data_IF_868010395125
#
_entry.id   IF_868010395125
#
_cell.length_a   1.000
_cell.length_b   1.000
_cell.length_c   1.000
_cell.angle_alpha   90.00
_cell.angle_beta   90.00
_cell.angle_gamma   90.00
#
_symmetry.space_group_name_H-M   'P 1'
#
loop_
_entity.id
_entity.type
_entity.pdbx_description
1 polymer ?
#
# COMPACT_ATOMS: atom_id res chain seq x y z
N UNK A 1 3.14 10.64 -15.25
CA UNK A 1 3.46 8.90 -15.49
C UNK A 1 2.19 8.21 -15.33
N UNK A 2 1.14 7.36 -15.56
CA UNK A 2 0.22 6.83 -15.18
C UNK A 2 0.76 5.67 -14.51
N UNK A 3 0.69 5.98 -12.79
CA UNK A 3 0.85 4.80 -11.52
C UNK A 3 0.41 3.62 -11.72
N UNK A 4 0.68 2.48 -11.52
CA UNK A 4 -0.10 1.40 -11.29
C UNK A 4 -0.84 1.25 -10.64
N UNK A 5 -2.20 1.62 -10.11
CA UNK A 5 -2.80 1.11 -9.01
C UNK A 5 -2.68 0.01 -8.51
N UNK A 6 -1.94 -0.18 -7.30
CA UNK A 6 -1.49 -1.63 -6.76
C UNK A 6 -2.44 -1.26 -6.02
N UNK A 7 -3.29 -2.17 -6.57
CA UNK A 7 -4.46 -2.85 -6.06
C UNK A 7 -4.26 -3.24 -4.52
N UNK A 8 -4.14 -2.52 -3.51
CA UNK A 8 -4.03 -2.46 -2.25
C UNK A 8 -5.14 -3.64 -1.46
N UNK A 9 -5.15 -4.61 -1.64
CA UNK A 9 -6.16 -5.71 -1.29
C UNK A 9 -6.91 -5.03 -0.12
N UNK A 10 -8.38 -4.47 -0.09
CA UNK A 10 -8.60 -3.87 0.89
C UNK A 10 -8.55 -4.60 2.39
N UNK A 11 -7.78 -4.67 3.11
CA UNK A 11 -8.17 -4.83 4.63
C UNK A 11 -9.24 -3.90 4.99
N UNK A 12 -10.70 -4.00 4.57
CA UNK A 12 -11.60 -3.94 5.35
C UNK A 12 -11.67 -4.44 6.90
N UNK A 13 -10.99 -3.41 7.51
CA UNK A 13 -11.04 -3.60 8.81
C UNK A 13 -12.50 -3.27 8.97
N UNK A 14 -13.55 -4.22 9.16
CA UNK A 14 -14.87 -3.50 9.97
C UNK A 14 -14.55 -3.50 11.37
N UNK A 15 -14.34 -2.28 11.65
CA UNK A 15 -14.46 -1.60 12.86
C UNK A 15 -16.22 -2.39 13.62
N UNK A 16 -16.10 -3.46 14.05
CA UNK A 16 -17.28 -3.83 14.75
C UNK A 16 -17.26 -3.14 16.03
N UNK A 17 -17.68 -1.67 16.44
CA UNK A 17 -18.18 -1.35 17.67
C UNK A 17 -19.32 -1.95 17.97
N UNK A 18 -18.52 -2.97 19.25
CA UNK A 18 -19.94 -3.63 19.89
C UNK A 18 -20.13 -2.39 21.04
N UNK A 19 -21.26 -2.05 20.67
CA UNK A 19 -21.88 -1.90 22.03
C UNK A 19 -22.36 -2.32 22.98
N UNK A 20 -21.35 -2.41 24.03
CA UNK A 20 -21.91 -2.65 25.87
C UNK A 20 -23.09 -2.41 25.96
N UNK A 21 -24.09 -2.69 26.34
CA UNK A 21 -25.27 -1.94 27.05
C UNK A 21 -25.11 -2.87 28.18
N UNK A 22 -25.08 -1.67 29.60
CA UNK A 22 -24.97 -2.31 30.64
C UNK A 22 -26.18 -3.10 30.86
N UNK A 23 -26.06 -4.15 31.30
CA UNK A 23 -27.12 -5.21 31.29
C UNK A 23 -27.50 -5.15 33.24
N UNK A 24 -28.14 -4.05 33.47
CA UNK A 24 -28.75 -3.93 35.04
C UNK A 24 -29.33 -5.42 35.69
N UNK A 25 -28.36 -6.41 35.78
CA UNK A 25 -28.56 -7.72 36.30
C UNK A 25 -29.03 -7.16 38.55
N UNK A 26 -30.17 -7.84 37.94
CA UNK A 26 -30.53 -7.65 39.96
C UNK A 26 -30.11 -9.01 40.55
N UNK A 27 -29.27 -8.62 41.98
CA UNK A 27 -29.43 -9.83 42.28
C UNK A 27 -30.16 -10.18 43.78
N UNK A 28 -30.74 -11.55 43.45
CA UNK A 28 -31.47 -12.53 44.56
C UNK A 28 -30.35 -13.04 45.43
N UNK A 29 -30.58 -12.66 46.66
CA UNK A 29 -29.41 -13.17 47.59
C UNK A 29 -29.84 -14.33 48.47
N UNK A 30 -28.81 -15.24 48.39
CA UNK A 30 -29.04 -16.43 49.34
C UNK A 30 -27.81 -17.96 49.18
N UNK A 31 -27.24 -17.71 50.42
CA UNK A 31 -26.37 -18.71 51.53
C UNK A 31 -25.30 -19.51 50.18
N UNK A 32 -24.08 -19.20 51.36
CA UNK A 32 -23.11 -20.26 52.06
C UNK A 32 -22.76 -21.26 51.14
N UNK A 33 -21.08 -21.32 51.38
CA UNK A 33 -20.29 -22.55 51.80
C UNK A 33 -20.08 -23.62 50.88
N UNK A 34 -19.07 -23.59 50.72
CA UNK A 34 -18.06 -24.77 50.33
C UNK A 34 -16.50 -24.40 50.02
N UNK A 35 -15.65 -24.61 50.46
CA UNK A 35 -13.95 -24.31 50.41
C UNK A 35 -13.62 -25.63 49.59
N UNK A 36 -12.76 -25.39 48.44
CA UNK A 36 -12.00 -26.27 47.75
C UNK A 36 -10.59 -25.63 47.31
N UNK A 37 -9.41 -25.47 47.94
CA UNK A 37 -8.37 -25.56 47.46
C UNK A 37 -7.65 -26.25 46.07
N UNK A 38 -7.73 -25.15 44.81
CA UNK A 38 -7.33 -25.94 43.52
C UNK A 38 -6.12 -24.96 42.88
N UNK A 39 -5.00 -25.40 42.97
CA UNK A 39 -3.78 -25.46 42.19
C UNK A 39 -4.10 -23.99 41.68
N UNK A 40 -3.40 -22.81 41.62
CA UNK A 40 -3.14 -21.75 40.50
C UNK A 40 -2.28 -22.01 40.01
N UNK A 41 -2.88 -22.45 38.19
CA UNK A 41 -1.99 -22.68 37.01
C UNK A 41 -1.53 -21.36 36.61
N UNK A 42 -0.56 -20.69 36.73
CA UNK A 42 -0.03 -19.45 36.37
C UNK A 42 -0.08 -20.07 34.97
N UNK A 43 -0.85 -19.29 34.37
CA UNK A 43 -1.04 -19.43 32.79
C UNK A 43 -0.58 -18.25 32.49
N UNK A 44 1.10 -18.12 31.53
CA UNK A 44 1.81 -17.03 30.80
C UNK A 44 0.42 -16.42 30.26
N UNK A 45 0.72 -14.91 30.43
CA UNK A 45 0.05 -13.85 30.10
C UNK A 45 0.84 -13.50 29.18
N UNK A 46 0.50 -14.50 27.85
CA UNK A 46 1.00 -13.89 26.31
C UNK A 46 0.50 -12.09 26.60
N UNK A 47 1.27 -11.67 26.62
CA UNK A 47 1.12 -9.97 26.59
C UNK A 47 0.58 -10.22 24.99
N UNK A 48 -0.64 -9.45 24.58
CA UNK A 48 -1.43 -9.33 23.21
C UNK A 48 -0.41 -7.67 22.83
N UNK A 49 -0.23 -7.49 21.44
CA UNK A 49 0.45 -6.73 21.03
C UNK A 49 -0.43 -5.64 21.39
N UNK A 50 1.14 -4.24 21.81
CA UNK A 50 0.75 -3.14 22.25
C UNK A 50 0.30 -2.62 21.59
N UNK A 51 -0.44 -2.28 20.24
CA UNK A 51 -1.27 -1.08 19.01
C UNK A 51 -2.32 -0.70 19.58
N UNK A 52 -2.09 0.28 19.15
CA UNK A 52 -3.41 1.48 19.78
C UNK A 52 -4.49 0.92 19.60
N UNK A 53 -5.49 1.57 20.73
CA UNK A 53 -6.86 1.05 21.01
C UNK A 53 -7.86 1.55 19.68
N UNK A 54 -8.62 0.60 19.07
CA UNK A 54 -9.48 0.82 17.99
C UNK A 54 -10.04 2.06 18.61
N UNK A 55 -10.38 2.93 17.75
CA UNK A 55 -11.42 4.43 18.01
C UNK A 55 -12.78 3.74 18.45
N UNK A 56 -13.84 4.40 19.47
CA UNK A 56 -14.95 4.35 19.70
C UNK A 56 -15.58 5.18 19.56
N UNK A 57 -17.65 4.79 19.18
CA UNK A 57 -18.21 5.74 19.70
C UNK A 57 -18.58 5.81 20.85
N UNK A 58 -18.86 7.18 21.18
CA UNK A 58 -19.19 7.41 22.61
C UNK A 58 -20.81 7.11 22.68
N UNK A 59 -21.70 7.41 21.74
CA UNK A 59 -23.13 7.73 21.75
C UNK A 59 -23.88 6.25 20.99
N UNK A 60 -25.20 5.89 20.92
CA UNK A 60 -25.37 5.11 20.13
C UNK A 60 -25.74 6.11 18.33
N UNK A 61 -26.60 7.90 18.68
CA UNK A 61 -26.27 8.46 17.82
C UNK A 61 -25.47 9.03 17.06
N UNK A 62 -24.04 8.67 17.50
CA UNK A 62 -22.82 8.95 17.04
C UNK A 62 -22.21 8.06 16.39
N UNK A 63 -22.31 6.44 16.51
CA UNK A 63 -22.29 4.93 16.10
C UNK A 63 -23.07 5.19 14.77
N UNK A 64 -24.31 5.30 14.92
CA UNK A 64 -25.21 5.33 13.77
C UNK A 64 -24.71 6.17 12.42
N UNK A 65 -24.52 7.46 13.05
CA UNK A 65 -24.27 8.36 12.06
C UNK A 65 -22.79 8.10 11.43
N UNK A 66 -21.88 7.70 11.97
CA UNK A 66 -20.61 7.01 11.91
C UNK A 66 -20.84 5.90 10.56
N UNK A 67 -21.74 5.04 10.84
CA UNK A 67 -22.31 3.67 9.64
C UNK A 67 -22.83 4.88 8.48
N UNK A 68 -23.63 5.53 8.40
CA UNK A 68 -23.97 6.58 7.67
C UNK A 68 -23.28 6.64 6.60
N UNK A 69 -22.04 7.69 7.14
CA UNK A 69 -20.77 8.36 6.55
C UNK A 69 -20.25 7.35 5.75
N UNK A 70 -19.88 6.00 6.48
CA UNK A 70 -19.16 4.72 5.77
C UNK A 70 -19.40 4.16 4.79
N UNK A 71 -21.28 4.55 4.55
CA UNK A 71 -21.87 4.17 3.00
C UNK A 71 -21.10 4.39 1.80
N UNK A 72 -20.70 5.42 2.18
CA UNK A 72 -20.29 6.40 0.91
C UNK A 72 -18.78 5.99 0.54
N UNK A 73 -18.14 4.89 1.18
CA UNK A 73 -16.41 4.63 1.02
C UNK A 73 -16.52 4.80 -0.73
N UNK A 74 -18.08 4.00 -1.69
CA UNK A 74 -17.12 3.84 -3.23
C UNK A 74 -17.15 4.91 -3.84
N UNK A 75 -17.61 6.23 -3.41
CA UNK A 75 -17.39 7.60 -3.74
C UNK A 75 -16.66 8.70 -3.26
N UNK A 76 -15.00 8.99 -3.30
CA UNK A 76 -14.64 9.94 -2.33
C UNK A 76 -14.79 10.98 -2.29
N UNK A 77 -15.51 11.41 -3.37
CA UNK A 77 -16.14 13.11 -2.95
C UNK A 77 -17.41 12.98 -1.90
N UNK A 78 -18.17 12.09 -1.90
CA UNK A 78 -19.22 11.34 -0.71
C UNK A 78 -19.04 11.37 0.34
N UNK A 79 -17.94 10.68 0.20
CA UNK A 79 -17.09 10.24 1.91
C UNK A 79 -16.76 11.73 2.34
N UNK A 80 -15.74 12.36 1.46
CA UNK A 80 -15.15 13.69 1.94
C UNK A 80 -16.75 14.43 3.15
N UNK A 81 -17.35 14.66 1.89
CA UNK A 81 -18.29 15.62 2.29
C UNK A 81 -18.75 14.30 3.81
N UNK A 82 -19.46 13.62 3.70
CA UNK A 82 -19.75 13.07 4.93
C UNK A 82 -19.00 12.97 6.15
N UNK A 83 -17.78 12.88 5.93
CA UNK A 83 -16.87 13.21 6.80
C UNK A 83 -16.38 14.76 7.61
N UNK A 84 -16.70 15.38 6.86
CA UNK A 84 -17.06 16.92 7.07
C UNK A 84 -18.08 17.39 8.22
N UNK A 85 -19.27 16.34 7.86
CA UNK A 85 -20.87 16.66 8.00
C UNK A 85 -20.97 15.77 9.78
N UNK A 86 -20.24 14.58 9.30
CA UNK A 86 -19.81 14.15 10.48
C UNK A 86 -19.05 14.53 12.16
N UNK A 87 -17.58 15.32 11.42
CA UNK A 87 -16.83 16.23 12.40
C UNK A 87 -17.50 17.09 13.18
N UNK A 88 -18.32 18.11 12.18
CA UNK A 88 -19.30 18.92 12.64
C UNK A 88 -20.32 18.89 13.63
N UNK A 89 -21.17 17.53 13.57
CA UNK A 89 -21.73 17.22 14.63
C UNK A 89 -21.75 16.36 15.58
N UNK A 90 -20.20 15.70 15.35
CA UNK A 90 -19.47 15.15 16.50
C UNK A 90 -18.43 15.42 16.38
N UNK A 91 -17.84 16.85 17.25
CA UNK A 91 -16.81 17.59 16.88
C UNK A 91 -15.43 16.51 18.51
N UNK A 92 -15.59 16.19 19.12
CA UNK A 92 -15.04 15.51 20.40
C UNK A 92 -14.95 13.49 19.87
N UNK A 93 -15.81 13.46 18.64
CA UNK A 93 -15.41 11.71 18.47
C UNK A 93 -13.98 11.58 17.87
N UNK A 94 -13.56 10.37 18.51
CA UNK A 94 -12.61 9.71 17.71
C UNK A 94 -12.79 9.57 16.35
N UNK A 95 -14.25 8.71 15.98
CA UNK A 95 -14.53 7.65 14.69
C UNK A 95 -13.94 9.22 13.56
N UNK A 96 -13.63 10.60 13.57
CA UNK A 96 -13.22 11.50 12.63
C UNK A 96 -12.53 10.96 11.86
N UNK A 97 -10.96 10.39 12.64
CA UNK A 97 -9.96 10.04 11.75
C UNK A 97 -10.34 8.96 11.15
N UNK A 98 -11.13 7.95 11.20
CA UNK A 98 -11.40 6.53 10.57
C UNK A 98 -12.06 7.02 9.49
N UNK A 99 -12.89 8.23 9.53
CA UNK A 99 -13.95 8.56 8.28
C UNK A 99 -12.82 9.38 7.25
N UNK A 100 -11.82 10.50 7.69
CA UNK A 100 -10.81 10.97 6.98
C UNK A 100 -9.87 10.20 5.89
N UNK A 101 -9.30 8.68 7.18
CA UNK A 101 -8.82 7.68 6.59
C UNK A 101 -9.47 7.20 5.44
N UNK A 102 -10.45 6.95 5.40
CA UNK A 102 -11.93 6.36 4.45
C UNK A 102 -11.88 7.03 3.33
N UNK A 103 -11.97 8.15 3.33
CA UNK A 103 -11.90 9.67 1.89
C UNK A 103 -10.37 9.37 1.96
N UNK A 104 -9.28 9.69 2.42
CA UNK A 104 -7.90 9.57 1.77
C UNK A 104 -7.83 8.55 0.69
N UNK A 105 -8.20 7.26 1.60
CA UNK A 105 -8.22 5.94 0.97
C UNK A 105 -8.35 5.74 -0.45
N UNK A 106 -10.26 6.43 -0.51
CA UNK A 106 -10.47 6.47 -1.88
C UNK A 106 -10.45 7.77 -2.92
N UNK A 107 -9.42 8.64 -2.30
CA UNK A 107 -9.16 9.57 -3.49
C UNK A 107 -7.64 9.00 -3.94
N UNK A 108 -6.96 8.00 -2.79
CA UNK A 108 -5.72 7.25 -3.24
C UNK A 108 -5.88 6.21 -4.80
N UNK A 109 -6.99 5.14 -4.50
CA UNK A 109 -7.84 4.89 -5.40
C UNK A 109 -8.25 5.69 -6.87
N UNK A 110 -8.61 6.89 -6.31
CA UNK A 110 -8.92 7.36 -7.99
C UNK A 110 -7.87 8.12 -8.22
N UNK A 111 -6.64 7.98 -7.76
CA UNK A 111 -5.24 8.84 -7.87
C UNK A 111 -5.76 10.32 -8.01
N UNK A 112 -6.19 10.85 -7.57
CA UNK A 112 -6.24 12.16 -6.26
C UNK A 112 -5.23 12.71 -5.57
N UNK A 113 -4.25 12.52 -5.53
CA UNK A 113 -3.17 13.05 -5.18
C UNK A 113 -3.30 14.25 -4.67
N UNK A 114 -3.83 15.59 -4.99
CA UNK A 114 -4.06 16.55 -3.82
C UNK A 114 -5.44 16.44 -2.82
N UNK A 115 -6.48 15.62 -2.90
CA UNK A 115 -7.77 15.48 -2.43
C UNK A 115 -6.76 14.63 -1.33
N UNK A 116 -5.91 13.42 -1.62
CA UNK A 116 -5.44 12.17 -0.72
C UNK A 116 -4.27 13.28 0.24
N UNK A 117 -3.71 14.75 -0.09
CA UNK A 117 -3.09 14.92 0.73
C UNK A 117 -3.89 16.00 1.88
N UNK A 118 -5.16 16.72 1.05
CA UNK A 118 -5.82 17.27 2.26
C UNK A 118 -6.66 16.35 3.31
N UNK A 119 -7.11 15.14 3.30
CA UNK A 119 -7.48 14.38 4.00
C UNK A 119 -6.41 13.92 4.80
N UNK A 120 -5.33 13.11 3.97
CA UNK A 120 -4.09 12.81 5.06
C UNK A 120 -3.64 14.30 6.23
N UNK A 121 -4.22 15.43 5.28
CA UNK A 121 -3.58 16.54 6.86
C UNK A 121 -4.81 17.09 7.83
N UNK A 122 -5.55 16.61 7.53
CA UNK A 122 -6.92 16.58 8.13
C UNK A 122 -7.25 15.47 9.09
N UNK A 123 -6.67 14.31 8.97
CA UNK A 123 -6.40 12.96 9.47
C UNK A 123 -5.50 12.98 10.93
N UNK A 124 -3.93 13.92 10.21
CA UNK A 124 -2.88 14.15 11.27
C UNK A 124 -3.21 15.27 12.10
N UNK A 125 -4.04 15.98 11.49
CA UNK A 125 -4.60 17.13 13.19
C UNK A 125 -5.17 16.42 13.92
N UNK A 126 -6.01 15.06 14.00
CA UNK A 126 -6.66 14.39 14.57
C UNK A 126 -5.77 13.32 15.35
N UNK A 127 -5.02 12.58 14.58
CA UNK A 127 -3.95 11.63 14.75
C UNK A 127 -2.43 11.66 14.23
N UNK A 128 -1.86 12.70 14.53
CA UNK A 128 -0.35 12.89 14.30
C UNK A 128 0.57 11.79 13.98
N UNK A 129 0.47 10.97 14.60
CA UNK A 129 1.08 9.21 14.55
C UNK A 129 0.82 8.34 13.69
N UNK A 130 -0.32 8.77 12.93
CA UNK A 130 -1.17 7.81 12.17
C UNK A 130 -0.19 7.42 10.89
N UNK A 131 0.12 6.37 10.87
CA UNK A 131 1.15 5.89 9.74
C UNK A 131 1.08 5.74 8.34
N UNK A 132 -0.15 5.59 7.77
CA UNK A 132 -0.60 5.80 6.40
C UNK A 132 -0.86 7.28 5.88
N UNK A 133 -1.12 8.26 6.62
CA UNK A 133 -1.33 9.65 6.53
C UNK A 133 -0.15 10.21 6.45
N UNK A 134 0.60 9.91 7.12
CA UNK A 134 2.35 10.39 7.11
C UNK A 134 2.73 9.81 6.11
N UNK A 135 2.16 8.73 5.80
CA UNK A 135 3.37 8.43 4.07
C UNK A 135 2.26 8.60 2.62
N UNK A 136 0.96 8.54 3.19
CA UNK A 136 0.40 9.95 1.85
C UNK A 136 0.73 11.00 1.65
N UNK A 137 1.18 11.92 2.65
CA UNK A 137 1.52 12.95 2.87
C UNK A 137 2.67 13.36 2.26
N UNK A 138 3.79 11.95 2.58
CA UNK A 138 5.26 12.09 1.80
C UNK A 138 5.27 11.93 0.68
N UNK A 139 4.44 10.85 0.15
CA UNK A 139 4.11 10.58 -0.83
C UNK A 139 3.97 11.59 -2.14
N UNK A 140 3.10 12.27 -1.87
CA UNK A 140 2.69 13.75 -2.53
C UNK A 140 3.18 14.83 -2.65
N UNK A 141 4.04 15.07 -1.66
CA UNK A 141 4.76 16.23 -1.14
C UNK A 141 6.15 15.46 -2.00
N UNK A 142 6.47 14.62 -1.94
CA UNK A 142 8.03 14.06 -2.66
C UNK A 142 7.43 13.78 -4.38
N UNK A 143 5.90 13.36 -4.69
CA UNK A 143 5.98 13.45 -6.41
C UNK A 143 5.61 14.57 -6.96
N UNK A 144 5.13 15.55 -6.15
CA UNK A 144 5.15 16.96 -6.34
C UNK A 144 6.48 17.77 -6.57
N UNK A 145 7.52 17.67 -6.13
CA UNK A 145 8.35 17.92 -6.25
C UNK A 145 9.12 17.97 -7.04
N UNK A 146 9.30 19.33 -8.34
CA UNK A 146 10.23 19.38 -9.09
C UNK A 146 11.55 19.59 -9.07
N UNK A 147 12.54 19.37 -9.85
CA UNK A 147 13.73 19.13 -9.91
C UNK A 147 14.03 20.85 -10.23
N UNK A 148 13.34 21.69 -10.96
CA UNK A 148 13.40 23.11 -10.93
C UNK A 148 12.77 24.01 -9.82
N UNK A 149 11.90 23.41 -8.77
CA UNK A 149 11.45 24.28 -7.59
C UNK A 149 12.24 24.74 -6.83
N UNK A 150 12.12 25.37 -6.14
CA UNK A 150 13.06 26.95 -5.54
C UNK A 150 13.18 26.22 -4.48
N UNK A 151 11.98 25.88 -3.56
CA UNK A 151 11.76 25.03 -2.04
C UNK A 151 11.85 23.43 -2.13
N UNK A 152 12.68 22.69 -3.37
CA UNK A 152 12.69 21.64 -3.43
C UNK A 152 13.36 21.00 -2.31
N UNK A 153 14.13 21.44 -1.60
CA UNK A 153 14.83 21.23 -0.83
C UNK A 153 14.47 21.15 0.65
N UNK A 154 13.85 21.78 0.89
CA UNK A 154 12.66 22.13 2.18
C UNK A 154 11.33 21.27 1.94
N UNK A 155 11.13 20.16 0.89
CA UNK A 155 9.93 19.47 0.59
C UNK A 155 10.53 18.53 0.82
N UNK A 156 11.86 17.75 -0.04
CA UNK A 156 12.11 16.57 0.20
C UNK A 156 12.22 16.43 1.54
N UNK A 157 13.08 17.36 2.14
CA UNK A 157 13.01 17.26 3.83
C UNK A 157 11.89 16.83 4.38
N UNK A 158 10.87 17.81 4.32
CA UNK A 158 9.56 17.41 5.12
C UNK A 158 9.09 16.36 4.77
N UNK A 159 9.33 15.94 3.75
CA UNK A 159 8.48 14.62 2.86
C UNK A 159 9.16 13.28 3.43
N UNK A 160 10.49 13.37 3.48
CA UNK A 160 11.89 12.38 4.74
C UNK A 160 11.47 12.40 6.00
N UNK A 161 10.98 13.86 6.54
CA UNK A 161 10.55 13.77 8.11
C UNK A 161 9.42 12.93 8.43
N UNK A 162 8.17 13.05 7.11
CA UNK A 162 7.15 12.00 7.32
C UNK A 162 7.03 10.87 7.69
N UNK A 163 8.35 10.55 6.29
CA UNK A 163 8.67 8.93 5.36
C UNK A 163 9.19 8.09 7.12
N UNK A 164 10.21 9.14 7.73
CA UNK A 164 10.89 8.35 8.93
C UNK A 164 10.21 8.26 10.14
N UNK A 165 9.18 9.07 10.33
CA UNK A 165 8.13 9.21 11.17
C UNK A 165 7.25 8.39 11.15
N UNK A 166 6.75 7.89 9.96
CA UNK A 166 5.72 7.17 9.99
C UNK A 166 6.28 5.63 10.29
N UNK A 167 7.81 5.38 9.96
CA UNK A 167 8.08 3.98 10.06
C UNK A 167 8.56 4.06 11.70
N UNK A 168 8.26 5.02 12.78
CA UNK A 168 8.91 5.43 14.08
C UNK A 168 7.26 4.47 14.49
N UNK A 169 6.27 4.79 14.17
CA UNK A 169 4.82 4.68 14.29
C UNK A 169 4.27 3.75 14.42
N UNK A 170 4.60 2.83 12.80
CA UNK A 170 3.72 1.76 12.33
C UNK A 170 3.99 0.62 12.75
N UNK A 171 4.59 0.04 14.32
CA UNK A 171 4.17 -0.51 15.20
C UNK A 171 3.43 -0.19 16.19
N UNK A 172 3.06 1.11 16.33
CA UNK A 172 2.85 1.23 17.85
C UNK A 172 1.35 2.16 17.65
N UNK A 173 1.21 2.86 16.25
CA UNK A 173 0.12 3.62 16.30
C UNK A 173 -0.68 2.79 15.17
N UNK A 174 -0.34 1.37 14.31
CA UNK A 174 -1.43 0.30 13.68
C UNK A 174 -2.76 0.16 14.63
N UNK A 175 -3.47 0.05 14.42
CA UNK A 175 -4.66 -0.06 15.24
C UNK A 175 -4.76 -1.89 15.56
N UNK A 176 -4.97 -2.62 16.53
CA UNK A 176 -4.56 -4.10 16.61
C UNK A 176 -6.06 -4.81 16.84
N UNK A 177 -7.16 -4.44 15.61
CA UNK A 177 -8.71 -4.89 15.97
C UNK A 177 -8.37 -6.83 16.56
N UNK A 178 -9.16 -7.36 17.67
CA UNK A 178 -9.44 -8.54 18.19
C UNK A 178 -9.34 -9.47 17.39
N UNK A 179 -9.99 -9.22 15.54
CA UNK A 179 -10.81 -10.41 14.90
C UNK A 179 -9.89 -10.22 13.92
N UNK A 180 -8.64 -9.46 13.73
CA UNK A 180 -7.87 -9.77 13.00
C UNK A 180 -6.20 -10.80 13.40
N UNK A 181 -6.27 -11.31 12.26
CA UNK A 181 -5.12 -12.20 12.56
C UNK A 181 -3.86 -11.52 12.22
N UNK A 182 -2.79 -12.04 13.25
CA UNK A 182 -1.37 -11.49 13.48
C UNK A 182 -1.33 -11.15 12.27
N UNK A 183 -1.01 -12.61 11.63
CA UNK A 183 -0.10 -12.84 10.01
C UNK A 183 -0.67 -11.46 9.48
N UNK A 184 -1.91 -11.20 9.45
CA UNK A 184 -2.91 -10.23 8.37
C UNK A 184 -2.06 -8.60 9.05
N UNK A 185 -2.22 -8.57 10.40
CA UNK A 185 -1.86 -7.22 11.16
C UNK A 185 -0.07 -7.31 10.38
N UNK A 186 0.83 -8.21 10.70
CA UNK A 186 2.23 -7.75 10.14
C UNK A 186 2.51 -7.48 8.83
N UNK A 187 1.45 -8.09 7.90
CA UNK A 187 1.97 -8.26 6.31
C UNK A 187 1.62 -6.68 6.40
N UNK A 188 0.46 -6.44 6.90
CA UNK A 188 0.13 -4.68 6.34
C UNK A 188 1.02 -3.89 6.92
N UNK A 189 1.44 -3.79 8.21
CA UNK A 189 2.78 -2.97 8.98
C UNK A 189 4.03 -2.98 7.81
N UNK A 190 3.86 -4.53 7.26
CA UNK A 190 4.69 -4.74 6.16
C UNK A 190 4.99 -3.53 5.08
N UNK A 191 3.76 -3.60 4.66
CA UNK A 191 3.07 -2.99 3.26
C UNK A 191 3.30 -1.49 3.50
N UNK A 192 3.31 -0.91 4.89
CA UNK A 192 3.53 0.42 5.12
C UNK A 192 4.73 0.39 5.25
N UNK A 193 5.65 0.10 5.88
CA UNK A 193 7.17 0.51 5.91
C UNK A 193 7.91 0.06 4.52
N UNK A 194 7.66 -0.83 3.83
CA UNK A 194 7.81 -0.84 2.46
C UNK A 194 7.25 0.24 1.87
N UNK A 195 6.14 0.72 1.87
CA UNK A 195 5.54 2.12 0.76
C UNK A 195 6.90 3.55 1.75
N UNK A 196 6.65 3.47 3.24
CA UNK A 196 7.80 4.16 3.49
C UNK A 196 9.44 4.50 2.81
N UNK A 197 9.51 3.07 2.98
CA UNK A 197 11.28 2.94 2.51
C UNK A 197 10.91 3.11 0.98
N UNK A 198 9.78 3.02 0.14
CA UNK A 198 10.14 2.88 -1.08
C UNK A 198 10.14 5.21 -1.66
N UNK A 199 9.24 6.12 -0.31
CA UNK A 199 9.20 7.08 -0.39
C UNK A 199 10.56 7.64 0.07
N UNK A 200 11.46 7.38 1.00
CA UNK A 200 12.78 7.68 0.95
C UNK A 200 13.35 7.37 0.29
N UNK A 201 13.55 6.02 -0.40
CA UNK A 201 14.22 5.93 -1.69
C UNK A 201 14.18 6.79 -2.71
N UNK A 202 13.06 7.00 -3.48
CA UNK A 202 12.52 8.05 -4.36
C UNK A 202 13.37 9.39 -3.98
N UNK A 203 13.30 9.93 -2.96
CA UNK A 203 13.84 11.24 -2.45
C UNK A 203 15.37 11.14 -2.75
N UNK A 204 16.10 10.08 -2.30
CA UNK A 204 17.43 10.14 -2.08
C UNK A 204 17.71 10.10 -4.01
N UNK A 205 16.86 9.09 -5.01
CA UNK A 205 17.42 8.77 -5.98
C UNK A 205 17.18 10.64 -6.79
N UNK A 206 15.79 11.08 -6.62
CA UNK A 206 16.12 12.27 -7.16
C UNK A 206 17.00 13.38 -6.43
N UNK A 207 17.61 13.64 -5.52
CA UNK A 207 18.42 14.02 -5.33
C UNK A 207 19.77 13.52 -5.29
N UNK A 208 20.08 12.57 -6.58
CA UNK A 208 21.22 11.99 -7.23
C UNK A 208 22.04 11.27 -6.26
N UNK A 209 21.37 10.83 -5.05
CA UNK A 209 22.19 10.01 -4.25
C UNK A 209 21.97 8.52 -4.46
N UNK A 210 22.24 8.02 -5.40
CA UNK A 210 21.81 6.57 -5.59
C UNK A 210 22.29 5.73 -4.46
N UNK A 211 23.77 5.48 -3.81
CA UNK A 211 24.10 4.37 -3.15
C UNK A 211 22.82 4.36 -1.70
N UNK A 212 22.34 5.91 -1.13
CA UNK A 212 21.22 5.97 -0.21
C UNK A 212 19.42 6.03 -1.14
N UNK A 213 19.96 5.83 -1.98
CA UNK A 213 18.28 5.18 -3.09
C UNK A 213 18.56 3.60 -2.86
N UNK A 214 19.65 3.10 -3.46
CA UNK A 214 19.68 1.84 -3.24
C UNK A 214 19.30 1.24 -1.73
N UNK A 215 19.91 1.58 -0.73
CA UNK A 215 19.48 1.02 0.47
C UNK A 215 18.36 1.54 0.66
N UNK A 216 17.52 2.29 0.58
CA UNK A 216 16.53 2.21 0.83
C UNK A 216 14.97 1.50 0.07
N UNK A 217 14.96 1.39 -1.17
CA UNK A 217 14.82 0.21 -2.06
C UNK A 217 14.95 -0.95 -2.00
N UNK A 218 16.41 -1.30 -1.03
CA UNK A 218 16.43 -2.46 -0.72
C UNK A 218 15.63 -2.93 1.23
N UNK A 219 15.46 -1.70 1.64
CA UNK A 219 14.34 -2.49 2.57
C UNK A 219 13.11 -2.22 2.44
N UNK A 220 12.58 -1.66 1.32
CA UNK A 220 11.08 -1.49 0.66
C UNK A 220 11.12 -2.81 0.90
N UNK A 221 11.79 -3.81 -0.24
CA UNK A 221 11.72 -4.83 -1.11
C UNK A 221 11.68 -6.06 0.65
N UNK A 222 12.73 -5.64 1.00
CA UNK A 222 12.64 -6.76 2.33
C UNK A 222 11.32 -6.23 3.30
N UNK A 223 11.19 -5.62 3.92
CA UNK A 223 9.68 -4.79 4.40
C UNK A 223 8.38 -5.91 3.82
N UNK A 224 8.16 -6.04 2.84
CA UNK A 224 7.35 -7.14 2.33
C UNK A 224 7.45 -7.86 1.00
N UNK A 225 8.48 -8.92 1.16
CA UNK A 225 8.68 -9.90 0.19
C UNK A 225 8.08 -10.56 -0.39
N UNK A 226 7.05 -11.05 0.56
CA UNK A 226 5.83 -11.89 0.01
C UNK A 226 5.22 -11.34 -1.38
N UNK A 227 5.29 -10.20 -1.81
CA UNK A 227 4.48 -9.18 -2.12
C UNK A 227 5.51 -7.86 -2.69
N UNK A 228 6.59 -8.17 -3.47
CA UNK A 228 7.58 -6.54 -3.58
C UNK A 228 6.87 -6.16 -5.03
N UNK A 229 6.79 -4.58 -4.33
CA UNK A 229 6.45 -3.76 -5.15
C UNK A 229 6.93 -3.30 -6.76
N UNK A 230 6.92 -3.82 -8.06
CA UNK A 230 7.61 -3.99 -9.24
C UNK A 230 8.18 -2.34 -9.83
N UNK A 231 7.56 -1.76 -8.92
CA UNK A 231 8.56 -0.07 -9.43
C UNK A 231 9.30 0.22 -8.90
N UNK A 232 9.03 -0.05 -7.27
CA UNK A 232 10.54 -0.25 -6.61
C UNK A 232 11.57 -1.26 -6.73
N UNK A 233 10.96 -2.41 -6.87
CA UNK A 233 12.20 -3.12 -7.79
C UNK A 233 12.71 -2.65 -9.49
N UNK A 234 11.86 -1.95 -9.98
CA UNK A 234 13.05 -1.25 -10.97
C UNK A 234 13.52 -0.03 -10.63
N UNK A 235 13.18 0.94 -10.02
CA UNK A 235 14.00 2.10 -8.92
C UNK A 235 15.57 1.53 -8.88
N UNK A 236 15.25 0.06 -8.09
CA UNK A 236 16.52 -0.03 -7.58
C UNK A 236 17.45 -0.75 -8.94
N UNK A 237 17.00 -1.19 -9.96
CA UNK A 237 17.54 -1.45 -10.98
C UNK A 237 18.23 -0.31 -11.44
N UNK A 238 17.43 1.19 -11.69
CA UNK A 238 17.91 2.32 -11.98
C UNK A 238 18.60 3.01 -10.81
N UNK A 239 18.64 2.90 -9.73
CA UNK A 239 19.62 3.34 -8.60
C UNK A 239 21.10 2.65 -8.61
N UNK A 240 21.09 1.13 -9.42
CA UNK A 240 21.79 0.37 -9.53
C UNK A 240 23.24 0.74 -10.98
N UNK A 241 22.02 1.40 -11.80
CA UNK A 241 22.67 1.56 -13.31
C UNK A 241 23.38 3.08 -12.98
N UNK A 242 22.50 3.58 -12.32
CA UNK A 242 23.25 5.03 -12.35
C UNK A 242 24.35 4.98 -11.42
N UNK A 243 24.79 3.66 -10.75
CA UNK A 243 26.49 3.67 -9.98
C UNK A 243 27.25 3.03 -10.51
N UNK A 244 27.01 2.31 -11.72
CA UNK A 244 27.98 1.92 -13.06
C UNK A 244 28.02 0.12 -12.15
N UNK A 245 26.84 -0.01 -11.58
CA UNK A 245 26.69 -1.41 -11.19
C UNK A 245 25.87 -2.62 -12.00
N UNK A 246 26.44 -2.80 -13.36
CA UNK A 246 25.47 -2.87 -14.51
C UNK A 246 24.94 -4.31 -14.30
N UNK A 247 25.63 -5.13 -13.90
CA UNK A 247 25.32 -6.55 -13.70
C UNK A 247 24.13 -7.00 -12.55
N UNK A 248 24.30 -6.22 -11.05
CA UNK A 248 23.19 -5.89 -9.81
C UNK A 248 21.95 -5.00 -10.80
N UNK A 249 21.95 -3.49 -11.80
CA UNK A 249 21.35 -3.46 -12.13
C UNK A 249 20.01 -4.80 -13.21
N UNK A 250 21.23 -4.86 -14.27
CA UNK A 250 20.29 -6.41 -15.18
C UNK A 250 19.60 -7.56 -14.11
N UNK A 251 20.00 -7.86 -13.14
CA UNK A 251 19.35 -8.58 -12.33
C UNK A 251 18.22 -8.00 -11.56
N UNK A 252 17.97 -7.13 -11.09
CA UNK A 252 17.04 -6.24 -10.73
C UNK A 252 16.20 -6.00 -11.51
N UNK A 253 16.77 -5.67 -12.58
CA UNK A 253 15.59 -4.97 -14.19
C UNK A 253 14.77 -6.43 -14.76
N UNK A 254 15.58 -7.30 -15.00
CA UNK A 254 15.06 -8.92 -14.72
C UNK A 254 13.81 -9.53 -13.78
N UNK A 255 14.13 -9.08 -12.45
CA UNK A 255 12.70 -9.27 -11.85
C UNK A 255 11.82 -8.70 -11.97
N UNK A 256 12.43 -7.00 -12.48
CA UNK A 256 11.16 -5.78 -12.69
C UNK A 256 10.26 -6.43 -13.96
N UNK A 257 10.69 -7.25 -14.84
CA UNK A 257 10.37 -7.60 -16.18
C UNK A 257 9.28 -8.48 -15.51
N UNK A 258 9.87 -9.44 -14.73
CA UNK A 258 8.80 -10.47 -14.05
C UNK A 258 7.67 -10.41 -13.51
N UNK A 259 7.58 -9.01 -12.50
CA UNK A 259 6.71 -9.00 -11.68
C UNK A 259 6.17 -7.82 -12.54
N UNK A 260 6.36 -7.47 -13.81
CA UNK A 260 5.18 -6.20 -14.64
C UNK A 260 4.55 -7.20 -15.71
N UNK A 261 3.21 -6.58 -15.85
CA UNK A 261 2.38 -6.87 -17.05
C UNK A 261 3.11 -6.18 -18.74
N UNK A 262 2.78 -7.02 -19.20
CA UNK A 262 3.10 -6.15 -20.64
C UNK A 262 2.06 -5.29 -20.98
N UNK A 263 2.56 -3.73 -21.88
CA UNK A 263 1.55 -2.93 -21.91
C UNK A 263 1.48 -1.92 -20.94
N UNK A 264 2.21 -1.78 -19.25
CA UNK A 264 2.30 -1.20 -18.51
C UNK A 264 3.49 -0.10 -18.72
N UNK A 265 2.98 0.98 -17.83
CA UNK A 265 4.16 2.09 -18.19
C UNK A 265 5.49 1.52 -17.29
N UNK A 266 5.28 0.53 -16.36
CA UNK A 266 6.12 -0.13 -15.36
C UNK A 266 6.88 -1.19 -16.18
N UNK A 267 6.21 -1.79 -16.75
CA UNK A 267 6.47 -3.11 -17.66
C UNK A 267 7.56 -2.69 -19.09
N UNK A 268 7.05 -1.22 -19.92
CA UNK A 268 7.64 -1.48 -20.84
C UNK A 268 8.80 -0.10 -20.25
N UNK A 269 9.24 0.25 -19.29
CA UNK A 269 10.32 1.13 -18.56
C UNK A 269 11.09 -0.20 -18.14
N UNK A 270 10.91 -1.07 -17.75
CA UNK A 270 11.77 -2.63 -17.10
C UNK A 270 12.22 -3.10 -18.39
N UNK A 271 11.52 -3.21 -19.69
CA UNK A 271 12.19 -4.17 -20.25
C UNK A 271 12.64 -3.42 -21.40
N UNK A 272 12.71 -2.04 -21.43
CA UNK A 272 13.60 -1.13 -22.05
C UNK A 272 15.43 -1.10 -20.72
N UNK A 273 14.94 -0.73 -19.53
CA UNK A 273 16.47 -0.77 -18.91
C UNK A 273 17.10 -2.46 -18.75
N UNK A 274 16.19 -3.09 -18.76
CA UNK A 274 17.06 -4.65 -19.46
C UNK A 274 17.42 -4.70 -20.55
N UNK A 275 17.10 -4.37 -21.71
CA UNK A 275 17.72 -4.61 -23.25
C UNK A 275 18.54 -3.46 -22.96
N UNK A 276 18.62 -2.22 -22.48
CA UNK A 276 20.10 -1.50 -22.36
C UNK A 276 20.93 -2.25 -21.62
N UNK A 277 20.67 -2.50 -20.51
CA UNK A 277 22.08 -3.36 -19.85
C UNK A 277 22.58 -4.50 -20.04
N UNK A 278 21.85 -5.09 -20.77
CA UNK A 278 21.94 -6.23 -21.37
C UNK A 278 22.97 -5.87 -22.54
N UNK A 279 22.71 -4.53 -23.30
CA UNK A 279 24.04 -4.65 -24.33
C UNK A 279 25.16 -4.06 -23.31
N UNK A 280 25.05 -3.21 -22.37
CA UNK A 280 26.33 -2.76 -21.77
C UNK A 280 27.25 -3.50 -20.84
N UNK A 281 26.65 -5.02 -20.47
CA UNK A 281 27.28 -6.09 -20.01
C UNK A 281 27.72 -7.59 -20.94
N UNK A 282 27.30 -7.02 -22.32
CA UNK A 282 27.58 -8.34 -23.19
C UNK A 282 27.00 -9.18 -23.35
N UNK A 283 25.76 -8.96 -22.55
CA UNK A 283 24.69 -10.38 -22.54
C UNK A 283 23.62 -10.69 -23.48
N UNK A 284 23.46 -11.70 -24.16
CA UNK A 284 22.53 -12.45 -25.19
C UNK A 284 21.44 -11.39 -25.05
N UNK A 285 20.99 -11.02 -25.58
CA UNK A 285 19.04 -10.46 -25.90
C UNK A 285 18.49 -11.86 -26.02
N UNK A 286 17.68 -11.91 -25.75
CA UNK A 286 16.76 -13.14 -25.56
C UNK A 286 15.86 -12.89 -27.62
N UNK A 287 16.11 -13.45 -28.32
CA UNK A 287 15.90 -12.94 -29.37
C UNK A 287 14.16 -13.21 -29.91
N UNK A 288 12.96 -12.48 -29.40
CA UNK A 288 11.89 -12.53 -29.54
C UNK A 288 11.69 -13.33 -30.79
N UNK A 289 11.18 -14.86 -30.04
CA UNK A 289 10.79 -15.66 -31.14
C UNK A 289 10.10 -15.26 -32.41
N UNK A 290 10.40 -15.21 -33.85
CA UNK A 290 10.00 -14.75 -34.84
C UNK A 290 8.52 -15.29 -34.51
N UNK A 291 7.47 -14.61 -35.08
CA UNK A 291 6.57 -15.46 -35.60
C UNK A 291 6.73 -16.53 -36.34
N UNK A 292 6.91 -18.09 -36.12
CA UNK A 292 6.75 -19.23 -37.22
C UNK A 292 6.04 -18.48 -38.57
N UNK A 293 6.40 -18.49 -39.93
CA UNK A 293 5.51 -17.87 -40.81
C UNK A 293 4.47 -19.05 -40.77
N UNK A 294 3.44 -18.59 -40.93
CA UNK A 294 1.80 -19.16 -41.03
C UNK A 294 1.79 -20.48 -42.20
N UNK A 295 2.34 -21.66 -42.22
CA UNK A 295 2.31 -22.49 -42.93
C UNK A 295 1.41 -22.44 -44.30
N UNK A 296 1.64 -21.80 -45.70
CA UNK A 296 0.61 -21.61 -46.71
C UNK A 296 -0.16 -22.97 -46.44
N UNK A 297 -1.62 -22.63 -47.18
CA UNK A 297 -2.41 -23.55 -47.34
C UNK A 297 -2.76 -24.25 -48.42
N UNK A 298 -2.12 -25.68 -48.96
CA UNK A 298 -2.09 -26.50 -49.78
C UNK A 298 -2.65 -26.08 -50.84
N UNK A 299 -2.60 -25.35 -52.19
CA UNK A 299 -3.14 -24.97 -53.18
C UNK A 299 -4.24 -26.34 -53.99
N UNK A 300 -5.34 -25.94 -54.04
CA UNK A 300 -6.29 -26.77 -54.54
C UNK A 300 -5.67 -27.40 -56.08
N UNK A 301 -5.87 -28.63 -56.34
CA UNK A 301 -5.06 -29.60 -57.33
C UNK A 301 -6.53 -28.71 -58.55
N UNK A 302 -5.40 -28.69 -59.64
CA UNK A 302 -6.52 -28.68 -61.21
C UNK A 302 -7.43 -30.18 -61.68
N UNK A 303 -8.48 -29.90 -62.21
CA UNK A 303 -9.14 -31.12 -62.24
C UNK A 303 -8.20 -31.55 -63.71
N UNK A 304 -8.24 -33.07 -63.25
CA UNK A 304 -7.74 -33.41 -64.85
C UNK A 304 -8.10 -33.62 -66.04
N UNK A 305 -8.30 -33.28 -67.17
CA UNK A 305 -8.65 -33.45 -68.25
C UNK A 305 -9.03 -34.54 -69.22
N UNK A 306 -10.41 -34.92 -69.40
CA UNK A 306 -11.05 -36.26 -69.81
C UNK A 306 -10.28 -36.06 -71.20
N UNK A 307 -9.83 -37.11 -71.71
CA UNK A 307 -9.32 -37.67 -72.81
C UNK A 307 -10.82 -38.07 -73.78
N UNK A 308 -10.84 -38.27 -75.00
CA UNK A 308 -12.05 -38.93 -75.87
C UNK A 308 -12.27 -39.47 -76.43
N UNK A 309 -12.85 -40.74 -76.34
CA UNK A 309 -12.50 -42.50 -76.59
C UNK A 309 -12.21 -42.01 -78.46
N UNK A 310 -11.63 -42.82 -79.02
CA UNK A 310 -11.71 -43.50 -80.16
C UNK A 310 -11.87 -45.55 -79.69
#
# INVERSE_FOLDING_TARGET
>A
MKRLAIMLGMLAVAAFAVAQTPSQQKQPAGAQSGAQQGSAQQGSATTAPQGKRPPQAKTQPEFDAYNTAMANQKDPAAMEKAADDFATKFPESELRALLYKAAMRGYQNANNGDKMAEMAQKLLKLDPDDPEALIASAEVLAEKTRSTDLDKAQRFDQASKYAQHALETVDTDVPAPANVPQAQLDAYKGLLRSTAYSVLGTIQYDQEKYPDAEGYFRKSIDAYPSQPDPVVVLRLALALDKQGKYSDALNEANKAVDLTQDGTAAGTTARHERDRLMQLTGSVIPSASSPTPASKPPTPGTPNATQPPH
#
